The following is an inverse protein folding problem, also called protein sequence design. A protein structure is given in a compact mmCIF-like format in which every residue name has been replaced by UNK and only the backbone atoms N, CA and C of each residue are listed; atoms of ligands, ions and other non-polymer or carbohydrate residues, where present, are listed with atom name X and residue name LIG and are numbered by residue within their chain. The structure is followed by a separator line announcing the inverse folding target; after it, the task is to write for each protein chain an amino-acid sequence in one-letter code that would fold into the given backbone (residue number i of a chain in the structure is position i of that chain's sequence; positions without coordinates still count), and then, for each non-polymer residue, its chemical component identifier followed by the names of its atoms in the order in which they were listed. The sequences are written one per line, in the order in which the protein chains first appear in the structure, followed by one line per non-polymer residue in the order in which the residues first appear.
data_IF_049955145162
#
_entry.id   IF_049955145162
#
_cell.length_a   1.000
_cell.length_b   1.000
_cell.length_c   1.000
_cell.angle_alpha   90.00
_cell.angle_beta   90.00
_cell.angle_gamma   90.00
#
_symmetry.space_group_name_H-M   'P 1'
#
loop_
_entity.id
_entity.type
_entity.pdbx_description
1 polymer ?
#
# COMPACT_ATOMS: atom_id res chain seq x y z
N UNK A 1 15.59 25.38 -6.74
CA UNK A 1 14.52 24.54 -5.84
C UNK A 1 14.99 24.70 -4.46
N UNK A 2 14.62 25.68 -3.85
CA UNK A 2 14.76 26.21 -2.27
C UNK A 2 14.45 25.12 -1.36
N UNK A 3 13.92 23.79 -1.51
CA UNK A 3 13.32 23.25 -0.46
C UNK A 3 14.02 22.09 -1.19
N UNK A 4 14.77 20.65 0.02
CA UNK A 4 15.11 19.45 -1.04
C UNK A 4 13.64 18.66 -0.75
N UNK A 5 13.97 17.22 -1.32
CA UNK A 5 12.83 16.27 -0.70
C UNK A 5 12.27 15.95 0.45
N UNK A 6 11.38 15.61 0.81
CA UNK A 6 10.60 15.52 1.92
C UNK A 6 11.27 14.15 2.49
N UNK A 7 12.12 14.28 3.67
CA UNK A 7 12.81 13.07 4.48
C UNK A 7 11.63 12.01 4.77
N UNK A 8 12.05 10.40 4.00
CA UNK A 8 12.04 9.37 4.64
C UNK A 8 11.12 9.05 5.79
N UNK A 9 11.83 9.45 6.47
CA UNK A 9 10.97 9.08 7.74
C UNK A 9 9.78 10.05 8.39
N UNK A 10 9.46 11.46 7.85
CA UNK A 10 8.93 12.14 7.76
C UNK A 10 7.56 11.26 7.20
N UNK A 11 7.78 10.74 5.60
CA UNK A 11 6.66 10.18 5.06
C UNK A 11 5.85 8.96 5.88
N UNK A 12 7.14 8.57 6.06
CA UNK A 12 6.82 7.19 7.35
C UNK A 12 5.86 7.38 8.31
N UNK A 13 6.12 8.14 9.11
CA UNK A 13 5.50 8.98 10.14
C UNK A 13 3.93 9.28 9.99
N UNK A 14 3.95 10.09 8.65
CA UNK A 14 2.40 10.63 7.99
C UNK A 14 1.81 9.13 7.89
N UNK A 15 2.41 8.39 7.36
CA UNK A 15 1.75 6.78 6.79
C UNK A 15 1.01 6.30 8.62
N UNK A 16 2.18 6.40 9.35
CA UNK A 16 1.46 5.80 10.40
C UNK A 16 0.39 6.32 11.12
N UNK A 17 0.36 8.09 11.00
CA UNK A 17 -0.93 8.60 11.73
C UNK A 17 -2.48 8.43 10.47
N UNK A 18 -1.95 8.18 9.45
CA UNK A 18 -3.11 7.73 8.42
C UNK A 18 -3.42 6.44 8.47
N UNK A 19 -3.20 5.65 9.09
CA UNK A 19 -3.43 4.53 9.48
C UNK A 19 -4.09 4.36 10.96
N UNK A 20 -3.67 5.11 11.61
CA UNK A 20 -3.99 5.20 12.69
C UNK A 20 -5.38 5.76 13.03
N UNK A 21 -5.58 6.83 12.57
CA UNK A 21 -7.00 7.45 11.77
C UNK A 21 -8.26 6.26 10.87
N UNK A 22 -7.34 5.20 10.68
CA UNK A 22 -8.09 4.35 10.12
C UNK A 22 -8.02 4.37 8.46
N UNK A 23 -7.70 4.91 7.95
CA UNK A 23 -6.83 4.82 5.99
C UNK A 23 -6.53 3.73 5.85
N UNK A 24 -7.07 2.88 5.45
CA UNK A 24 -6.71 1.27 5.19
C UNK A 24 -5.90 1.10 4.09
N UNK A 25 -5.67 2.26 2.83
CA UNK A 25 -4.99 1.95 2.10
C UNK A 25 -4.20 3.10 2.01
N UNK A 26 -3.05 3.24 2.27
CA UNK A 26 -1.87 4.99 2.46
C UNK A 26 -0.54 4.27 1.59
N UNK A 27 -0.38 4.89 1.02
CA UNK A 27 0.55 5.08 0.12
C UNK A 27 1.86 5.86 0.23
N UNK A 28 3.14 5.33 -0.48
CA UNK A 28 4.14 6.50 -0.14
C UNK A 28 4.64 6.55 -1.68
N UNK A 29 4.83 7.56 -2.37
CA UNK A 29 5.08 7.58 -3.71
C UNK A 29 6.44 8.08 -3.95
N UNK A 30 7.23 8.99 -2.57
CA UNK A 30 7.92 9.75 -3.00
C UNK A 30 9.29 8.73 -2.35
N UNK A 31 9.21 7.60 -1.88
CA UNK A 31 10.67 6.83 -1.74
C UNK A 31 10.67 5.80 -2.26
N UNK A 32 11.09 5.12 -2.60
CA UNK A 32 11.48 3.68 -3.33
C UNK A 32 11.22 2.36 -2.19
N UNK A 33 10.49 2.43 -1.45
CA UNK A 33 10.39 1.80 0.01
C UNK A 33 9.04 0.33 -0.59
N UNK A 34 9.70 -1.20 -0.28
CA UNK A 34 8.76 -1.71 -0.29
C UNK A 34 7.60 -1.80 0.96
N UNK A 35 7.64 -1.16 1.72
CA UNK A 35 7.07 -0.56 3.24
C UNK A 35 5.77 -0.11 2.60
N UNK A 36 6.14 1.01 1.64
CA UNK A 36 5.23 2.56 0.58
C UNK A 36 4.59 2.18 -0.38
N UNK A 37 4.65 1.50 -1.00
CA UNK A 37 3.82 1.17 -2.06
C UNK A 37 2.97 -0.46 -2.37
N UNK A 38 2.64 -1.45 -2.11
CA UNK A 38 1.84 -2.53 -1.59
C UNK A 38 0.50 -1.92 -1.18
N UNK A 39 -0.29 -2.98 -1.69
CA UNK A 39 -1.57 -2.99 -0.83
C UNK A 39 -1.27 -4.46 -0.45
N UNK A 40 -1.26 -3.80 1.23
CA UNK A 40 -1.71 -4.67 2.65
C UNK A 40 -3.41 -5.16 2.51
N UNK A 41 -3.66 -5.78 2.85
CA UNK A 41 -5.12 -6.72 3.29
C UNK A 41 -5.43 -5.71 4.88
N UNK A 42 -6.73 -4.94 4.80
CA UNK A 42 -6.69 -4.34 5.61
C UNK A 42 -7.15 -5.30 7.09
N UNK A 43 -7.87 -6.40 6.58
CA UNK A 43 -7.88 -7.58 8.03
C UNK A 43 -7.10 -8.20 8.41
N UNK A 44 -5.91 -8.75 7.09
CA UNK A 44 -4.88 -9.39 7.75
C UNK A 44 -3.07 -9.03 7.21
N UNK A 45 -3.08 -8.10 7.14
CA UNK A 45 -2.33 -7.15 7.11
C UNK A 45 -1.13 -7.70 5.72
N UNK A 46 -1.49 -8.88 5.06
CA UNK A 46 -0.62 -9.54 4.52
C UNK A 46 -0.74 -8.79 3.13
N UNK A 47 0.70 -9.01 2.33
CA UNK A 47 0.68 -8.12 1.17
C UNK A 47 -0.51 -8.69 -0.01
N UNK A 48 -0.95 -7.75 -0.86
CA UNK A 48 -2.23 -8.91 -1.79
C UNK A 48 -1.86 -8.23 -3.24
N UNK A 49 -1.19 -6.71 -2.87
CA UNK A 49 -0.42 -6.29 -4.22
C UNK A 49 0.91 -5.84 -3.96
N UNK A 50 1.79 -6.33 -4.82
CA UNK A 50 3.35 -5.42 -4.37
C UNK A 50 3.81 -4.97 -5.79
N UNK A 51 3.74 -3.67 -5.57
CA UNK A 51 4.43 -2.68 -6.72
C UNK A 51 5.97 -2.57 -6.05
N UNK A 52 6.21 -1.62 -7.45
CA UNK A 52 7.53 -1.25 -6.95
C UNK A 52 7.66 0.08 -8.25
N UNK A 53 7.04 1.79 -7.47
CA UNK A 53 6.62 2.47 -8.37
C UNK A 53 5.42 2.44 -9.22
N UNK A 54 5.90 2.50 -10.59
CA UNK A 54 4.25 2.48 -11.50
C UNK A 54 4.07 0.63 -12.21
N UNK A 55 5.46 -0.02 -11.47
CA UNK A 55 5.06 -1.53 -12.14
C UNK A 55 4.83 -2.38 -10.78
N UNK A 56 3.55 -3.17 -11.89
CA UNK A 56 3.09 -4.38 -10.90
C UNK A 56 4.09 -5.40 -10.35
N UNK A 57 4.40 -5.80 -9.30
CA UNK A 57 4.94 -7.23 -9.56
C UNK A 57 4.33 -8.22 -9.37
N UNK A 58 3.63 -8.13 -8.17
CA UNK A 58 2.71 -9.22 -8.65
C UNK A 58 1.36 -8.82 -8.00
N UNK A 59 -0.18 -9.04 -8.46
CA UNK A 59 -1.16 -9.49 -7.68
C UNK A 59 -1.49 -11.05 -7.46
N UNK A 60 -2.13 -10.79 -6.21
CA UNK A 60 -2.19 -12.30 -5.53
C UNK A 60 -3.61 -12.11 -4.92
N UNK A 61 -4.30 -10.96 -5.43
CA UNK A 61 -6.01 -11.29 -5.34
C UNK A 61 -6.63 -12.04 -5.96
N UNK A 62 -7.84 -12.80 -5.59
CA UNK A 62 -8.26 -13.70 -6.13
C UNK A 62 -9.18 -13.41 -7.69
N UNK A 63 -9.99 -13.88 -8.72
CA UNK A 63 -10.68 -13.18 -9.76
C UNK A 63 -11.99 -12.30 -8.77
N UNK A 64 -12.27 -12.43 -7.96
CA UNK A 64 -13.16 -11.63 -7.32
C UNK A 64 -12.69 -10.60 -6.76
N UNK A 65 -11.51 -10.39 -6.76
CA UNK A 65 -10.99 -9.18 -5.89
C UNK A 65 -10.91 -9.17 -4.41
N UNK A 66 -10.89 -10.86 -3.78
CA UNK A 66 -11.01 -11.09 -2.59
C UNK A 66 -9.81 -11.79 -1.99
N UNK A 67 -8.95 -11.10 -0.99
CA UNK A 67 -7.55 -11.47 -0.04
C UNK A 67 -7.71 -13.07 0.20
N UNK A 68 -6.63 -13.88 -0.81
CA UNK A 68 -6.34 -15.14 -0.77
C UNK A 68 -6.29 -15.58 0.34
N UNK A 69 -5.73 -14.80 1.31
CA UNK A 69 -5.21 -15.34 3.10
C UNK A 69 -6.51 -14.75 4.12
N UNK A 70 -7.24 -14.60 3.97
CA UNK A 70 -8.43 -14.16 5.10
C UNK A 70 -9.69 -14.05 4.16
N UNK A 71 -9.98 -13.87 2.80
CA UNK A 71 -11.29 -14.09 2.17
C UNK A 71 -11.64 -12.59 2.29
N UNK A 72 -10.99 -11.25 2.76
CA UNK A 72 -11.62 -10.23 2.96
C UNK A 72 -11.90 -9.74 1.40
N UNK A 73 -12.66 -9.01 1.20
CA UNK A 73 -13.11 -8.31 0.39
C UNK A 73 -12.05 -7.17 -0.05
N UNK A 74 -11.16 -6.47 -1.00
CA UNK A 74 -10.38 -5.57 -1.35
C UNK A 74 -11.45 -4.47 -2.07
N UNK A 75 -11.39 -3.02 -1.74
CA UNK A 75 -12.00 -2.35 -2.90
C UNK A 75 -11.20 -1.92 -3.59
N UNK A 76 -11.49 -2.11 -5.59
CA UNK A 76 -10.79 -1.60 -6.11
C UNK A 76 -11.35 -2.17 -7.49
N UNK A 77 -11.12 -2.17 -8.93
CA UNK A 77 -11.05 -2.68 -10.24
C UNK A 77 -9.52 -3.01 -10.45
N UNK A 78 -10.25 -4.98 -10.67
CA UNK A 78 -9.00 -5.88 -10.75
C UNK A 78 -8.90 -6.49 -12.19
N UNK A 79 -9.27 -5.49 -13.42
CA UNK A 79 -9.42 -5.81 -14.53
C UNK A 79 -8.88 -5.16 -15.82
#
# INVERSE_FOLDING_TARGET
LDRGPTPPETLLKAKKIAEACGLKFVYLGNVRSAVGENTHCPACQEIVIARQGFWLQRNSLKEDGTCPFCGAAIPGVFQ
#
